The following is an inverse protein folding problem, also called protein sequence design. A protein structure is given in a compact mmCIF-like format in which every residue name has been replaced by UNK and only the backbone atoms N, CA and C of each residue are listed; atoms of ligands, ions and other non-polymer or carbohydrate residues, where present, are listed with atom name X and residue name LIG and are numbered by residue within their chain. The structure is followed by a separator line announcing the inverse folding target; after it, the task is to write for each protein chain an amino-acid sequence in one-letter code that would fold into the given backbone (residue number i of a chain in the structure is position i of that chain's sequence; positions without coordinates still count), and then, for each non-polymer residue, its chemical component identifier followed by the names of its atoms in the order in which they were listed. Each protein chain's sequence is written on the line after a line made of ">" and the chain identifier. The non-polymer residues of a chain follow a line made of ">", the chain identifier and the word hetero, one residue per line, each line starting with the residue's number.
data_IF_481165472433
#
_entry.id   IF_481165472433
#
_cell.length_a   1.000
_cell.length_b   1.000
_cell.length_c   1.000
_cell.angle_alpha   90.00
_cell.angle_beta   90.00
_cell.angle_gamma   90.00
#
_symmetry.space_group_name_H-M   'P 1'
#
loop_
_entity.id
_entity.type
_entity.pdbx_description
1 polymer ?
#
# COMPACT_ATOMS: atom_id res chain seq x y z
N UNK A 1 35.63 -10.15 20.65
CA UNK A 1 34.06 -10.13 21.22
C UNK A 1 33.48 -10.81 19.80
N UNK A 2 33.35 -12.17 19.76
CA UNK A 2 32.46 -12.83 18.75
C UNK A 2 31.23 -12.58 18.93
N UNK A 3 30.72 -11.61 17.78
CA UNK A 3 29.51 -11.38 17.70
C UNK A 3 28.35 -12.60 17.24
N UNK A 4 27.86 -12.93 18.36
CA UNK A 4 26.65 -13.97 18.79
C UNK A 4 25.99 -13.45 17.17
N UNK A 5 25.94 -13.74 15.76
CA UNK A 5 25.28 -13.64 14.91
C UNK A 5 23.73 -14.57 14.48
N UNK A 6 24.04 -15.32 15.32
CA UNK A 6 22.53 -16.36 14.90
C UNK A 6 21.62 -17.15 15.39
N UNK A 7 21.33 -15.57 16.65
CA UNK A 7 19.74 -15.65 17.26
C UNK A 7 19.29 -14.46 16.75
N UNK A 8 18.30 -14.66 16.04
CA UNK A 8 17.20 -14.02 15.61
C UNK A 8 16.38 -13.56 17.19
N UNK A 9 16.53 -12.66 17.45
CA UNK A 9 16.24 -12.90 19.10
C UNK A 9 14.28 -12.59 18.73
N UNK A 10 14.04 -11.52 18.06
CA UNK A 10 12.92 -11.73 17.26
C UNK A 10 12.06 -12.92 17.21
N UNK A 11 12.54 -14.04 17.09
CA UNK A 11 11.84 -15.17 16.65
C UNK A 11 11.44 -15.94 18.39
N UNK A 12 11.95 -15.34 18.94
CA UNK A 12 12.29 -16.25 20.30
C UNK A 12 10.87 -15.68 21.53
N UNK A 13 10.52 -14.74 21.14
CA UNK A 13 9.91 -13.71 21.92
C UNK A 13 8.68 -13.16 21.34
N UNK A 14 7.36 -12.66 21.99
CA UNK A 14 7.22 -11.22 21.52
C UNK A 14 7.28 -10.25 21.16
N UNK A 15 7.13 -9.58 19.88
CA UNK A 15 8.11 -8.02 19.82
C UNK A 15 6.48 -7.37 19.52
N UNK A 16 7.34 -5.95 19.27
CA UNK A 16 6.36 -4.77 19.14
C UNK A 16 7.14 -4.53 17.39
N UNK A 17 5.76 -4.43 16.65
CA UNK A 17 6.34 -3.68 15.32
C UNK A 17 6.31 -2.31 15.20
N UNK A 18 7.31 -1.92 15.11
CA UNK A 18 7.14 -0.38 14.83
C UNK A 18 7.58 0.11 13.38
N UNK A 19 6.27 0.91 12.86
CA UNK A 19 7.04 2.06 11.43
C UNK A 19 5.66 3.01 11.23
N UNK A 20 5.83 3.51 9.82
CA UNK A 20 5.29 4.84 9.82
C UNK A 20 3.53 4.51 10.16
N UNK A 21 2.99 5.84 10.06
CA UNK A 21 1.02 6.22 9.98
C UNK A 21 0.81 5.16 8.33
N UNK A 22 -0.24 4.79 8.47
CA UNK A 22 -0.63 4.35 7.34
C UNK A 22 0.36 3.69 6.31
N UNK A 23 0.52 2.67 6.71
CA UNK A 23 1.66 1.57 6.43
C UNK A 23 1.50 1.39 4.90
N UNK A 24 2.90 1.64 3.85
CA UNK A 24 2.61 1.34 2.60
C UNK A 24 3.16 -0.56 2.38
N UNK A 25 3.16 -0.90 1.53
CA UNK A 25 3.30 -1.87 0.44
C UNK A 25 4.77 -2.33 1.46
N UNK A 26 5.55 -1.53 1.28
CA UNK A 26 7.18 -2.48 1.52
C UNK A 26 7.05 -2.60 2.96
N UNK A 27 6.14 -2.04 3.75
CA UNK A 27 6.23 -2.05 5.51
C UNK A 27 5.20 -3.32 5.45
N UNK A 28 4.14 -3.38 4.64
CA UNK A 28 3.04 -4.66 5.09
C UNK A 28 3.83 -5.83 4.01
N UNK A 29 4.69 -6.15 3.46
CA UNK A 29 4.98 -7.44 3.40
C UNK A 29 6.17 -7.47 4.14
N UNK A 30 6.94 -6.30 4.65
CA UNK A 30 8.14 -7.19 5.52
C UNK A 30 7.18 -7.66 6.68
N UNK A 31 6.21 -7.09 7.17
CA UNK A 31 5.97 -8.00 8.37
C UNK A 31 5.19 -9.12 7.69
N UNK A 32 4.73 -9.12 6.83
CA UNK A 32 3.78 -10.70 6.44
C UNK A 32 5.12 -11.47 6.38
N UNK A 33 5.91 -11.32 5.64
CA UNK A 33 6.94 -12.32 5.52
C UNK A 33 7.96 -12.82 7.08
N UNK A 34 7.77 -11.57 8.32
CA UNK A 34 8.59 -11.94 9.72
C UNK A 34 6.91 -12.99 10.17
N UNK A 35 5.36 -12.95 9.93
CA UNK A 35 4.72 -13.49 10.59
C UNK A 35 4.99 -14.76 10.00
N UNK A 36 4.87 -15.26 8.62
CA UNK A 36 5.15 -16.21 7.93
C UNK A 36 6.46 -17.41 8.41
N UNK A 37 7.33 -16.60 8.96
CA UNK A 37 8.48 -16.73 9.40
C UNK A 37 8.55 -17.39 11.09
N UNK A 38 7.80 -17.21 11.76
CA UNK A 38 6.90 -17.24 13.25
C UNK A 38 7.31 -16.31 13.88
N UNK A 39 7.72 -14.72 13.64
CA UNK A 39 8.07 -13.89 14.72
C UNK A 39 6.45 -13.42 15.51
N UNK A 40 6.75 -13.80 16.77
CA UNK A 40 5.02 -13.55 17.31
C UNK A 40 5.16 -12.12 17.68
N UNK A 41 4.18 -11.60 16.89
CA UNK A 41 3.51 -10.01 17.07
C UNK A 41 2.86 -9.81 17.88
N UNK A 42 3.13 -9.05 18.57
CA UNK A 42 2.04 -8.52 20.42
C UNK A 42 1.46 -7.45 19.77
N UNK A 43 2.17 -6.27 19.38
CA UNK A 43 1.47 -5.34 19.24
C UNK A 43 2.26 -4.27 17.92
N UNK A 44 1.45 -3.56 17.05
CA UNK A 44 1.90 -2.93 16.27
C UNK A 44 2.13 -1.10 17.14
N UNK A 45 2.72 -0.66 16.97
CA UNK A 45 3.63 1.04 16.86
C UNK A 45 3.55 1.86 15.51
N UNK A 46 3.00 3.03 15.86
CA UNK A 46 2.40 3.54 14.13
C UNK A 46 3.10 4.93 15.00
N UNK A 47 4.41 5.34 14.03
CA UNK A 47 4.76 6.97 14.34
C UNK A 47 4.65 8.18 13.03
N UNK A 48 4.50 9.28 13.74
CA UNK A 48 4.22 10.28 12.74
C UNK A 48 5.89 10.73 12.02
N UNK A 49 5.53 11.36 11.31
CA UNK A 49 7.08 12.00 10.71
C UNK A 49 7.60 12.92 12.17
N UNK A 50 9.02 12.84 11.81
CA UNK A 50 9.44 13.59 13.33
C UNK A 50 9.40 12.99 14.61
N UNK A 51 8.49 11.66 14.74
CA UNK A 51 7.80 10.83 15.97
C UNK A 51 9.25 10.02 16.10
N UNK A 52 10.05 10.34 15.89
CA UNK A 52 11.84 9.51 16.63
C UNK A 52 11.63 8.62 17.87
N UNK A 53 10.76 9.38 18.79
CA UNK A 53 11.17 9.22 20.25
C UNK A 53 10.23 8.41 20.55
N UNK A 54 11.11 6.99 20.73
CA UNK A 54 9.31 6.14 21.68
C UNK A 54 9.42 6.42 23.07
N UNK A 55 7.64 6.43 23.44
CA UNK A 55 7.77 6.68 24.77
C UNK A 55 7.91 5.83 25.48
N UNK A 56 8.82 6.62 27.02
CA UNK A 56 9.21 5.97 27.76
C UNK A 56 8.79 4.50 28.29
N UNK A 57 7.69 4.78 27.85
CA UNK A 57 7.01 2.98 28.30
C UNK A 57 7.27 2.17 27.48
N UNK A 58 7.95 2.24 26.24
CA UNK A 58 8.32 1.12 25.81
C UNK A 58 9.27 0.30 25.87
N UNK A 59 9.67 -0.85 26.18
CA UNK A 59 10.83 -1.94 26.31
C UNK A 59 11.49 -1.72 24.77
N UNK A 60 12.42 -0.71 24.63
CA UNK A 60 13.07 -1.22 23.45
C UNK A 60 13.54 -2.55 23.16
N UNK A 61 13.54 -3.47 23.96
CA UNK A 61 14.53 -4.58 24.08
C UNK A 61 13.37 -5.37 22.70
N UNK A 62 12.47 -4.73 22.38
CA UNK A 62 11.30 -6.12 22.27
C UNK A 62 10.65 -5.36 21.14
N UNK A 63 11.11 -4.21 20.24
CA UNK A 63 10.78 -3.42 19.68
C UNK A 63 11.25 -3.32 18.27
N UNK A 64 10.77 -3.77 17.21
CA UNK A 64 11.52 -3.97 15.70
C UNK A 64 11.05 -3.23 14.45
N UNK A 65 11.76 -2.37 14.36
CA UNK A 65 11.48 -1.44 13.68
C UNK A 65 11.66 -1.48 11.66
N UNK A 66 10.48 -1.09 10.92
CA UNK A 66 10.47 -1.62 9.71
C UNK A 66 10.90 -0.36 9.04
N UNK A 67 10.89 -0.34 8.13
CA UNK A 67 10.60 0.95 7.33
C UNK A 67 10.80 2.18 8.22
N UNK A 68 11.46 2.07 8.97
CA UNK A 68 12.05 3.86 10.07
C UNK A 68 12.68 3.65 11.16
N UNK A 69 13.71 4.62 11.33
CA UNK A 69 13.93 4.42 12.67
C UNK A 69 15.42 4.12 12.51
N UNK A 70 16.07 4.51 11.27
CA UNK A 70 17.45 3.85 11.03
C UNK A 70 18.08 2.67 11.14
N UNK A 71 16.99 1.71 11.57
CA UNK A 71 17.53 0.21 12.60
C UNK A 71 17.61 -0.89 11.64
N UNK A 72 17.70 -1.58 12.04
CA UNK A 72 18.09 -3.11 11.47
C UNK A 72 16.58 -3.45 10.23
N UNK A 73 15.99 -2.96 9.82
CA UNK A 73 14.66 -3.15 9.04
C UNK A 73 14.27 -1.79 8.50
N UNK A 74 15.52 -1.14 8.35
CA UNK A 74 14.87 0.29 7.41
C UNK A 74 16.17 0.33 6.61
N UNK A 75 15.33 0.73 5.58
CA UNK A 75 16.04 0.64 4.09
C UNK A 75 17.04 2.22 3.82
N UNK A 76 16.33 3.38 4.47
CA UNK A 76 16.64 4.99 4.18
C UNK A 76 17.99 4.87 4.70
N UNK A 77 18.36 5.31 3.61
CA UNK A 77 20.71 5.57 3.18
C UNK A 77 20.98 4.11 2.66
N UNK A 78 20.07 2.96 2.08
CA UNK A 78 20.62 2.26 1.59
C UNK A 78 20.40 1.76 0.28
N UNK A 79 21.10 2.53 -0.92
CA UNK A 79 20.95 2.26 -1.81
C UNK A 79 20.38 1.20 -2.66
N UNK A 80 19.21 0.82 -3.14
CA UNK A 80 18.31 0.45 -3.90
C UNK A 80 17.48 -1.04 -3.24
N UNK A 81 17.96 -0.99 -1.28
CA UNK A 81 17.28 -1.88 -1.17
C UNK A 81 15.72 -1.31 -0.67
N UNK A 82 14.51 -2.45 0.04
CA UNK A 82 13.67 -1.80 0.40
C UNK A 82 13.42 -2.87 1.70
N UNK A 83 13.23 -2.16 2.78
CA UNK A 83 12.55 -3.18 3.96
C UNK A 83 12.41 -4.54 3.67
N UNK A 84 11.01 -5.03 2.76
CA UNK A 84 11.36 -6.00 2.51
C UNK A 84 12.26 -7.06 2.11
N UNK A 85 12.94 -6.18 1.46
CA UNK A 85 14.25 -7.40 0.45
C UNK A 85 15.24 -7.45 1.76
N UNK A 86 15.64 -6.22 2.84
CA UNK A 86 16.67 -6.28 4.23
C UNK A 86 15.76 -7.81 5.20
N UNK A 87 14.77 -7.72 5.34
CA UNK A 87 13.92 -8.77 6.19
C UNK A 87 14.48 -10.32 5.43
N UNK A 88 13.93 -9.95 3.69
CA UNK A 88 14.28 -11.62 3.21
C UNK A 88 15.56 -11.98 3.29
N UNK A 89 16.95 -11.08 3.34
CA UNK A 89 18.12 -11.23 3.52
C UNK A 89 18.20 -11.84 4.66
N UNK A 90 17.80 -11.38 5.44
CA UNK A 90 17.90 -11.75 7.38
C UNK A 90 16.98 -13.23 7.33
N UNK A 91 15.54 -13.17 6.63
CA UNK A 91 15.30 -14.79 6.49
C UNK A 91 16.04 -15.94 6.75
N UNK A 92 16.85 -15.02 5.43
CA UNK A 92 18.23 -16.36 4.35
C UNK A 92 16.74 -16.56 3.36
N UNK A 93 16.25 -16.04 2.71
CA UNK A 93 14.82 -16.36 1.82
C UNK A 93 15.16 -15.32 0.43
N UNK A 94 16.04 -14.46 0.66
CA UNK A 94 16.02 -13.76 -1.07
C UNK A 94 15.69 -13.68 -2.19
N UNK A 95 17.18 -15.21 -2.39
CA UNK A 95 17.17 -15.98 -3.32
C UNK A 95 16.06 -16.59 -3.98
N UNK A 96 15.13 -16.89 -3.13
CA UNK A 96 13.90 -17.97 -3.41
C UNK A 96 13.31 -17.24 -4.60
N UNK A 97 12.67 -17.91 -5.48
CA UNK A 97 12.67 -17.98 -6.84
C UNK A 97 11.36 -17.54 -6.58
N UNK A 98 10.20 -18.09 -5.75
CA UNK A 98 8.86 -17.30 -5.60
C UNK A 98 8.96 -15.69 -4.90
N UNK A 99 10.11 -15.30 -4.13
CA UNK A 99 9.92 -14.34 -3.64
C UNK A 99 10.28 -13.26 -4.68
N UNK A 100 11.36 -13.53 -5.32
CA UNK A 100 11.36 -12.30 -6.57
C UNK A 100 10.85 -11.85 -7.07
N UNK A 101 9.74 -12.48 -7.92
CA UNK A 101 8.39 -11.13 -8.19
C UNK A 101 7.86 -10.23 -6.91
N UNK A 102 7.83 -10.59 -6.38
CA UNK A 102 7.40 -9.64 -5.28
C UNK A 102 8.33 -8.52 -4.56
N UNK A 103 9.58 -8.95 -4.24
CA UNK A 103 10.46 -7.95 -4.01
C UNK A 103 10.96 -7.10 -4.72
N UNK A 104 10.74 -7.70 -6.68
CA UNK A 104 10.83 -6.82 -7.47
C UNK A 104 9.55 -5.93 -7.16
N UNK A 105 8.63 -6.02 -7.12
CA UNK A 105 7.37 -5.29 -7.50
C UNK A 105 7.28 -4.33 -5.91
N UNK A 106 7.45 -4.72 -4.96
CA UNK A 106 7.53 -3.32 -3.93
C UNK A 106 8.63 -2.73 -4.27
N UNK A 107 10.05 -2.92 -4.91
CA UNK A 107 11.29 -2.03 -5.37
C UNK A 107 10.91 -1.12 -6.31
N UNK A 108 9.92 -1.75 -7.25
CA UNK A 108 9.27 -0.53 -7.87
C UNK A 108 8.22 0.48 -7.66
N UNK A 109 7.27 -0.08 -6.81
CA UNK A 109 6.19 0.43 -6.18
C UNK A 109 6.97 1.64 -5.38
N UNK A 110 8.18 1.44 -4.27
CA UNK A 110 8.57 2.51 -3.10
C UNK A 110 10.01 3.11 -3.74
N UNK A 111 10.71 2.45 -4.35
CA UNK A 111 12.26 3.26 -4.88
C UNK A 111 11.54 4.13 -6.64
N UNK A 112 10.81 3.40 -7.29
CA UNK A 112 10.02 4.48 -8.56
C UNK A 112 9.58 5.00 -8.71
N UNK A 113 8.55 4.92 -7.90
CA UNK A 113 7.15 5.42 -7.72
C UNK A 113 6.02 4.99 -8.47
N UNK A 114 6.26 3.51 -8.94
CA UNK A 114 5.59 2.67 -10.09
C UNK A 114 4.43 1.62 -9.21
N UNK A 115 3.18 1.99 -9.74
CA UNK A 115 1.75 1.88 -9.55
C UNK A 115 1.16 1.31 -10.22
N UNK A 116 0.24 0.05 -10.43
CA UNK A 116 -0.27 0.24 -11.77
C UNK A 116 -1.67 -0.34 -10.62
N UNK A 117 -3.18 -0.29 -11.69
CA UNK A 117 -4.09 -0.05 -10.88
C UNK A 117 -4.50 -1.83 -10.62
N UNK A 118 -4.83 -1.91 -9.74
CA UNK A 118 -5.14 -3.11 -9.11
C UNK A 118 -3.79 -3.70 -8.64
N UNK A 119 -2.43 -3.79 -9.25
CA UNK A 119 -1.41 -3.92 -8.06
C UNK A 119 -1.79 -4.04 -6.61
N UNK A 120 -0.42 -4.83 -6.34
CA UNK A 120 -0.53 -4.82 -4.37
C UNK A 120 -0.19 -3.64 -4.14
N UNK A 121 0.13 -2.36 -4.70
CA UNK A 121 0.32 -0.69 -4.15
C UNK A 121 -0.70 -0.26 -4.00
N UNK A 122 -1.22 -0.53 -5.04
CA UNK A 122 -2.52 0.19 -5.66
C UNK A 122 -3.97 -0.32 -4.55
N UNK A 123 -3.74 -1.71 -3.84
CA UNK A 123 -4.89 -2.29 -3.49
C UNK A 123 -4.60 -1.84 -1.94
N UNK A 124 -3.48 -1.84 -1.23
CA UNK A 124 -2.97 -1.52 0.02
C UNK A 124 -3.44 0.27 0.29
N UNK A 125 -3.02 0.85 -0.80
CA UNK A 125 -3.01 2.44 -1.33
C UNK A 125 -4.85 2.89 -0.85
N UNK A 126 -5.51 2.03 -1.51
CA UNK A 126 -7.11 2.12 -1.57
C UNK A 126 -7.07 1.88 -0.10
N UNK A 127 -7.38 1.21 0.76
CA UNK A 127 -7.18 0.60 1.77
C UNK A 127 -7.08 1.85 2.65
N UNK A 128 -5.42 2.30 2.67
CA UNK A 128 -5.38 3.21 3.43
C UNK A 128 -6.04 4.66 3.59
N UNK A 129 -6.59 4.39 2.30
CA UNK A 129 -7.48 6.04 2.32
C UNK A 129 -8.83 5.55 2.81
N UNK A 130 -9.48 4.54 3.11
CA UNK A 130 -11.06 4.43 3.64
C UNK A 130 -10.75 4.00 5.09
N UNK A 131 -9.60 3.44 5.23
CA UNK A 131 -9.69 3.27 6.70
C UNK A 131 -8.95 4.34 7.92
N UNK A 132 -8.97 4.87 8.76
CA UNK A 132 -8.37 5.64 9.65
C UNK A 132 -7.94 4.79 10.76
N UNK A 133 -7.29 3.75 10.89
CA UNK A 133 -6.41 2.82 11.88
C UNK A 133 -5.68 2.15 10.86
N UNK A 134 -4.43 2.70 11.60
CA UNK A 134 -3.17 2.42 11.25
C UNK A 134 -3.07 0.62 11.39
N UNK A 135 -3.40 0.12 12.60
CA UNK A 135 -3.80 -1.28 12.93
C UNK A 135 -4.69 -2.27 11.88
N UNK A 136 -5.55 -1.68 11.65
CA UNK A 136 -6.36 -2.53 10.96
C UNK A 136 -5.84 -2.45 9.23
N UNK A 137 -5.27 -0.92 8.84
CA UNK A 137 -4.67 -1.23 7.47
C UNK A 137 -3.35 -2.55 7.29
N UNK A 138 -2.90 -2.52 8.09
CA UNK A 138 -1.72 -3.08 8.58
C UNK A 138 -1.87 -4.42 8.07
N UNK A 139 -2.88 -5.23 9.20
CA UNK A 139 -3.61 -6.30 9.37
C UNK A 139 -4.27 -6.96 8.31
N UNK A 140 -5.39 -5.96 7.43
CA UNK A 140 -5.57 -6.14 6.15
C UNK A 140 -4.92 -6.18 4.86
N UNK A 141 -3.85 -5.48 4.77
CA UNK A 141 -2.33 -4.84 3.64
C UNK A 141 -1.90 -6.45 4.12
N UNK A 142 -1.43 -7.12 5.22
CA UNK A 142 -0.83 -8.47 5.87
C UNK A 142 -1.51 -9.32 5.13
N UNK A 143 -3.18 -9.50 5.09
CA UNK A 143 -3.96 -11.11 4.41
C UNK A 143 -3.63 -10.66 3.11
N UNK A 144 -3.77 -9.37 2.48
CA UNK A 144 -3.48 -9.10 0.56
C UNK A 144 -2.04 -9.80 0.60
N UNK A 145 -0.54 -9.36 0.85
CA UNK A 145 0.12 -9.69 0.95
C UNK A 145 1.05 -10.93 1.18
N UNK A 146 0.42 -11.44 2.25
CA UNK A 146 0.37 -13.33 2.42
C UNK A 146 -0.48 -14.04 1.07
N UNK A 147 -1.84 -13.56 1.16
CA UNK A 147 -2.11 -14.26 -0.31
C UNK A 147 -1.37 -14.25 -1.44
N UNK A 148 -1.20 -13.25 -2.05
CA UNK A 148 -0.31 -12.85 -2.76
C UNK A 148 0.88 -14.09 -3.16
N UNK A 149 1.72 -13.83 -1.75
CA UNK A 149 3.15 -14.60 -1.89
C UNK A 149 2.97 -16.42 -1.52
N UNK A 150 1.91 -16.65 -0.97
CA UNK A 150 1.51 -17.68 -0.84
C UNK A 150 0.56 -18.62 -2.51
N UNK A 151 0.51 -17.21 -3.39
CA UNK A 151 0.30 -17.75 -4.88
C UNK A 151 1.66 -17.99 -5.13
N UNK A 152 2.47 -17.45 -5.15
CA UNK A 152 3.92 -17.43 -5.77
C UNK A 152 4.33 -18.80 -5.28
N UNK A 153 4.68 -19.37 -3.51
CA UNK A 153 5.07 -20.56 -3.07
C UNK A 153 4.59 -21.71 -3.34
N UNK A 154 3.29 -21.80 -4.28
CA UNK A 154 2.58 -22.60 -4.34
C UNK A 154 2.32 -22.92 -5.58
N UNK A 155 2.73 -21.90 -6.24
CA UNK A 155 3.47 -22.09 -7.71
C UNK A 155 1.96 -22.69 -8.89
N UNK A 156 1.01 -21.91 -7.82
CA UNK A 156 -0.46 -22.03 -8.58
C UNK A 156 -0.18 -21.06 -9.85
N UNK A 157 -1.42 -22.23 -10.96
CA UNK A 157 -1.98 -21.08 -11.79
C UNK A 157 -2.77 -19.87 -12.03
N UNK A 158 -2.82 -18.87 -12.32
CA UNK A 158 -3.83 -17.85 -12.51
C UNK A 158 -4.58 -17.66 -12.67
N UNK A 159 -5.93 -17.52 -12.04
CA UNK A 159 -7.42 -17.82 -12.80
C UNK A 159 -8.16 -16.18 -12.43
N UNK A 160 -7.19 -15.75 -14.24
CA UNK A 160 -8.25 -14.51 -14.51
C UNK A 160 -9.69 -14.59 -14.89
N UNK A 161 -10.36 -16.04 -14.90
CA UNK A 161 -11.87 -15.84 -15.01
C UNK A 161 -12.36 -15.41 -13.66
N UNK A 162 -12.03 -16.41 -12.78
CA UNK A 162 -12.20 -15.97 -11.11
C UNK A 162 -12.34 -14.69 -10.93
N UNK A 163 -11.16 -13.63 -10.98
CA UNK A 163 -10.54 -12.43 -10.86
C UNK A 163 -12.08 -11.27 -11.67
N UNK A 164 -11.90 -12.24 -12.77
CA UNK A 164 -13.10 -11.23 -13.64
C UNK A 164 -14.56 -11.43 -13.17
N UNK A 165 -15.01 -13.04 -12.63
CA UNK A 165 -15.92 -12.93 -12.15
C UNK A 165 -16.80 -12.37 -11.14
N UNK A 166 -15.24 -12.13 -10.34
CA UNK A 166 -15.36 -11.01 -8.85
C UNK A 166 -16.01 -9.68 -9.15
N UNK A 167 -15.33 -9.10 -10.21
CA UNK A 167 -15.52 -7.91 -10.23
C UNK A 167 -16.83 -7.97 -11.16
N UNK A 168 -17.08 -8.79 -11.89
CA UNK A 168 -18.62 -8.71 -12.76
C UNK A 168 -20.02 -8.86 -11.41
N UNK A 169 -19.71 -9.66 -10.36
CA UNK A 169 -20.50 -10.05 -9.36
C UNK A 169 -20.84 -8.72 -8.58
N UNK A 170 -19.82 -8.00 -8.31
CA UNK A 170 -19.51 -7.01 -7.49
C UNK A 170 -20.36 -5.62 -8.41
N UNK A 171 -20.10 -5.33 -9.25
CA UNK A 171 -20.74 -4.55 -10.24
C UNK A 171 -21.97 -4.91 -10.91
N UNK A 172 -22.55 -5.66 -11.07
CA UNK A 172 -23.52 -6.86 -11.23
C UNK A 172 -23.44 -6.62 -12.99
N UNK A 173 -23.02 -5.22 -13.45
CA UNK A 173 -22.86 -5.50 -14.88
C UNK A 173 -21.71 -4.36 -15.22
N UNK A 174 -21.15 -4.67 -16.85
CA UNK A 174 -19.56 -4.14 -16.72
C UNK A 174 -19.84 -2.65 -17.51
N UNK A 175 -21.20 -2.11 -17.79
CA UNK A 175 -21.95 -0.59 -17.83
C UNK A 175 -21.61 0.30 -16.83
N UNK A 176 -21.62 -0.53 -15.54
CA UNK A 176 -21.56 0.67 -13.84
C UNK A 176 -20.31 0.07 -13.66
N UNK A 177 -19.86 -0.46 -14.34
CA UNK A 177 -18.29 -0.22 -14.12
C UNK A 177 -17.19 1.31 -14.18
N UNK A 178 -16.72 1.65 -13.01
CA UNK A 178 -15.71 2.81 -13.38
C UNK A 178 -14.67 2.50 -14.80
N UNK A 179 -13.88 3.59 -15.75
CA UNK A 179 -13.44 3.28 -16.74
C UNK A 179 -12.29 2.25 -16.67
N UNK A 180 -11.37 2.67 -15.08
CA UNK A 180 -10.46 1.91 -14.74
C UNK A 180 -10.83 0.57 -14.16
N UNK A 181 -11.80 -0.09 -13.63
CA UNK A 181 -12.04 -1.33 -13.49
C UNK A 181 -12.24 -1.54 -14.55
N UNK A 182 -13.20 -1.47 -15.82
CA UNK A 182 -13.49 -1.93 -17.15
C UNK A 182 -12.36 -2.30 -17.73
N UNK A 183 -11.38 -1.51 -17.92
CA UNK A 183 -10.02 -1.61 -18.52
C UNK A 183 -9.03 -2.77 -18.33
N UNK A 184 -9.01 -3.06 -16.85
CA UNK A 184 -8.90 -4.05 -16.03
C UNK A 184 -9.24 -5.41 -16.47
N UNK A 185 -10.69 -5.17 -16.26
CA UNK A 185 -12.25 -6.32 -15.97
C UNK A 185 -11.88 -6.84 -17.61
N UNK A 186 -11.61 -6.56 -18.99
CA UNK A 186 -11.23 -6.59 -20.07
C UNK A 186 -10.06 -7.18 -20.36
N UNK A 187 -8.90 -6.50 -19.47
CA UNK A 187 -7.35 -7.11 -19.49
C UNK A 187 -7.71 -8.57 -19.05
N UNK A 188 -7.75 -9.09 -17.73
CA UNK A 188 -8.53 -10.42 -17.59
C UNK A 188 -8.81 -11.31 -18.63
N UNK A 189 -9.73 -10.79 -19.50
CA UNK A 189 -10.49 -11.64 -20.35
C UNK A 189 -9.15 -11.99 -21.69
N UNK A 190 -8.49 -11.35 -21.56
CA UNK A 190 -6.71 -11.60 -22.53
C UNK A 190 -6.03 -12.98 -21.89
N UNK A 191 -6.22 -14.05 -22.78
CA UNK A 191 -5.34 -15.29 -22.38
C UNK A 191 -3.41 -14.57 -21.96
N UNK A 192 -3.34 -14.14 -23.02
CA UNK A 192 -1.92 -13.03 -22.43
C UNK A 192 -1.72 -12.20 -21.37
N UNK A 193 -2.45 -11.70 -20.93
CA UNK A 193 -2.34 -11.27 -19.22
C UNK A 193 -2.25 -11.63 -18.81
N UNK A 194 -0.72 -10.93 -17.92
CA UNK A 194 0.66 -11.48 -16.73
C UNK A 194 0.57 -10.06 -16.06
N UNK A 195 0.03 -10.08 -15.14
CA UNK A 195 0.81 -9.50 -14.45
C UNK A 195 1.11 -10.02 -12.82
N UNK A 196 2.43 -9.39 -12.35
CA UNK A 196 2.72 -9.99 -11.28
C UNK A 196 1.97 -9.08 -9.56
N UNK A 197 1.65 -9.54 -9.00
CA UNK A 197 1.61 -8.98 -7.34
C UNK A 197 0.57 -8.16 -7.82
N UNK A 198 -0.59 -9.15 -8.35
CA UNK A 198 -1.87 -7.92 -8.32
C UNK A 198 -3.17 -8.60 -7.73
N UNK A 199 -4.73 -8.35 -8.23
CA UNK A 199 -5.52 -8.44 -7.68
C UNK A 199 -6.30 -10.22 -7.93
N UNK A 200 -5.98 -10.54 -9.59
CA UNK A 200 -6.18 -11.88 -10.00
C UNK A 200 -5.33 -12.75 -9.42
N UNK A 201 -4.14 -12.70 -9.35
CA UNK A 201 -2.97 -13.22 -8.13
C UNK A 201 -3.94 -13.71 -6.46
N UNK A 202 -4.25 -12.69 -5.83
CA UNK A 202 -4.96 -12.65 -4.45
C UNK A 202 -6.13 -13.46 -4.46
N UNK A 203 -7.21 -13.46 -5.80
CA UNK A 203 -8.57 -14.01 -6.11
C UNK A 203 -8.39 -14.87 -6.09
N UNK A 204 -7.25 -15.64 -7.17
CA UNK A 204 -7.12 -17.04 -7.13
C UNK A 204 -6.86 -17.99 -6.27
N UNK A 205 -5.75 -17.03 -4.63
CA UNK A 205 -5.82 -18.04 -3.23
C UNK A 205 -7.04 -17.80 -2.48
N UNK A 206 -7.39 -16.48 -2.35
CA UNK A 206 -8.07 -16.02 -1.36
C UNK A 206 -9.16 -14.83 -2.09
N UNK A 207 -10.54 -15.52 -2.66
CA UNK A 207 -11.67 -14.80 -3.65
C UNK A 207 -12.10 -13.68 -2.35
N UNK A 208 -12.20 -14.74 -0.69
CA UNK A 208 -12.95 -13.61 0.22
C UNK A 208 -12.28 -12.01 0.41
N UNK A 209 -11.32 -12.13 0.64
CA UNK A 209 -10.11 -11.21 0.81
C UNK A 209 -10.10 -10.41 -0.86
N UNK A 210 -10.03 -11.06 -1.41
CA UNK A 210 -10.18 -10.17 -3.09
C UNK A 210 -11.76 -9.43 -3.38
N UNK A 211 -12.58 -9.56 -2.87
CA UNK A 211 -14.07 -9.46 -2.66
C UNK A 211 -13.62 -8.12 -1.61
N UNK A 212 -13.44 -8.33 -0.71
CA UNK A 212 -13.24 -6.92 -0.30
C UNK A 212 -12.64 -5.54 -0.01
N UNK A 213 -11.65 -6.10 -0.80
CA UNK A 213 -10.35 -5.28 -1.80
C UNK A 213 -10.92 -4.28 -2.63
N UNK A 214 -11.89 -5.00 -3.72
CA UNK A 214 -12.84 -4.63 -4.67
C UNK A 214 -14.06 -3.37 -3.54
N UNK A 215 -14.10 -3.49 -2.81
CA UNK A 215 -15.31 -2.37 -1.75
C UNK A 215 -14.69 -1.14 -1.80
N UNK A 216 -12.68 -1.10 -0.90
CA UNK A 216 -11.81 -0.40 -1.06
C UNK A 216 -11.84 0.68 -2.59
N UNK A 217 -11.20 -0.60 -3.61
CA UNK A 217 -10.84 -0.20 -5.09
C UNK A 217 -12.15 0.97 -5.38
N UNK A 218 -13.44 0.56 -5.19
CA UNK A 218 -14.59 1.34 -5.74
C UNK A 218 -14.85 2.41 -5.20
N UNK A 219 -14.30 2.72 -3.65
CA UNK A 219 -14.71 3.94 -3.13
C UNK A 219 -13.49 4.95 -3.18
N UNK A 220 -12.57 4.09 -3.53
CA UNK A 220 -11.83 4.89 -3.81
C UNK A 220 -11.72 5.79 -5.66
N UNK A 221 -11.94 5.49 -6.12
CA UNK A 221 -12.30 5.67 -7.36
C UNK A 221 -13.35 6.37 -7.46
N UNK A 222 -14.57 6.32 -6.81
CA UNK A 222 -15.72 7.02 -6.80
C UNK A 222 -15.49 8.58 -6.13
N UNK A 223 -14.18 9.00 -5.15
CA UNK A 223 -13.86 9.75 -4.38
C UNK A 223 -13.01 10.27 -5.30
N UNK A 224 -12.28 9.83 -6.64
CA UNK A 224 -11.34 10.69 -7.66
C UNK A 224 -12.30 10.72 -8.72
N UNK A 225 -13.32 10.26 -9.25
CA UNK A 225 -14.62 10.39 -10.14
C UNK A 225 -15.47 12.20 -9.40
N UNK A 226 -15.55 12.14 -8.25
CA UNK A 226 -15.88 12.91 -7.50
C UNK A 226 -15.10 14.41 -7.26
N UNK A 227 -13.85 13.87 -7.38
CA UNK A 227 -12.49 15.28 -6.92
C UNK A 227 -12.70 15.38 -8.29
N UNK A 228 -12.74 15.25 -9.40
CA UNK A 228 -12.72 15.53 -11.01
C UNK A 228 -13.59 16.73 -11.16
N UNK A 229 -15.04 16.26 -11.07
CA UNK A 229 -15.87 17.47 -11.05
C UNK A 229 -15.66 18.23 -10.30
N UNK A 230 -14.82 18.74 -8.70
CA UNK A 230 -14.87 19.40 -8.00
C UNK A 230 -13.51 20.29 -8.58
N UNK A 231 -12.77 19.83 -8.95
CA UNK A 231 -11.64 20.36 -9.47
C UNK A 231 -11.96 20.93 -10.72
N UNK A 232 -12.83 20.50 -11.81
CA UNK A 232 -13.62 21.45 -13.23
C UNK A 232 -13.90 22.26 -12.65
N UNK A 233 -14.94 22.74 -11.19
CA UNK A 233 -16.04 23.77 -10.83
C UNK A 233 -14.36 24.50 -10.34
N UNK A 234 -13.97 24.28 -9.90
CA UNK A 234 -13.07 25.25 -8.92
C UNK A 234 -12.61 26.11 -9.76
N UNK A 235 -12.10 27.65 -8.81
CA UNK A 235 -11.22 28.63 -9.48
C UNK A 235 -9.75 28.14 -9.67
N UNK A 236 -9.48 28.85 -10.77
CA UNK A 236 -8.49 29.00 -11.55
C UNK A 236 -7.32 30.04 -11.58
N UNK A 237 -6.50 30.11 -10.88
CA UNK A 237 -5.69 31.33 -10.87
C UNK A 237 -4.43 31.39 -11.39
N UNK A 238 -4.03 32.32 -12.73
CA UNK A 238 -2.82 32.36 -13.40
C UNK A 238 -2.09 32.98 -12.47
N UNK A 239 -0.95 32.66 -12.16
CA UNK A 239 0.08 33.44 -11.80
C UNK A 239 1.51 32.95 -12.59
N UNK A 240 1.76 33.99 -13.31
CA UNK A 240 3.01 33.83 -14.50
C UNK A 240 2.40 32.70 -15.57
N UNK A 241 3.47 31.57 -15.11
CA UNK A 241 3.83 30.54 -16.55
C UNK A 241 2.77 28.98 -15.75
N UNK A 242 2.71 29.40 -14.54
CA UNK A 242 1.46 28.74 -13.27
C UNK A 242 0.22 28.50 -13.60
N UNK A 243 -0.13 28.21 -12.78
CA UNK A 243 -1.82 28.23 -12.20
C UNK A 243 -2.04 27.16 -11.02
N UNK A 244 -2.54 27.92 -10.34
CA UNK A 244 -3.78 27.39 -8.89
C UNK A 244 -4.71 26.77 -8.77
N UNK A 245 -5.32 26.29 -8.81
CA UNK A 245 -6.76 25.38 -8.82
C UNK A 245 -7.52 25.55 -7.10
N UNK A 246 -7.88 26.18 -6.75
CA UNK A 246 -8.42 26.98 -5.31
C UNK A 246 -10.03 26.53 -5.45
N UNK A 247 -10.60 25.29 -4.64
CA UNK A 247 -11.44 24.77 -4.05
C UNK A 247 -12.04 24.51 -2.61
N UNK A 248 -13.26 24.79 -2.21
CA UNK A 248 -13.61 23.65 -1.35
C UNK A 248 -14.11 22.48 -1.37
N UNK A 249 -13.08 21.52 -0.70
CA UNK A 249 -13.38 20.55 -0.69
C UNK A 249 -12.90 19.45 0.50
N UNK A 250 -13.91 18.56 0.80
CA UNK A 250 -13.37 17.44 1.54
C UNK A 250 -12.94 15.83 1.04
N UNK A 251 -12.55 15.91 -0.59
CA UNK A 251 -12.31 14.90 -0.99
C UNK A 251 -10.93 14.93 -0.95
N UNK A 252 -10.27 13.90 -0.47
CA UNK A 252 -8.50 13.45 -0.63
C UNK A 252 -8.21 13.62 -1.78
N UNK A 253 -8.89 12.98 -2.33
CA UNK A 253 -8.54 13.42 -3.80
C UNK A 253 -8.28 14.82 -5.13
N UNK A 254 -8.62 15.39 -4.33
CA UNK A 254 -8.75 17.20 -4.86
C UNK A 254 -7.65 17.32 -5.72
N UNK A 255 -6.92 17.38 -4.19
CA UNK A 255 -5.25 17.80 -4.44
C UNK A 255 -4.46 16.79 -5.85
N UNK A 256 -4.47 15.36 -5.69
CA UNK A 256 -4.23 14.54 -6.73
C UNK A 256 -4.65 14.86 -8.19
N UNK A 257 -5.93 15.01 -7.93
CA UNK A 257 -6.35 15.47 -9.89
C UNK A 257 -6.27 16.80 -9.93
N UNK A 258 -5.98 17.72 -9.01
CA UNK A 258 -5.40 19.22 -9.22
C UNK A 258 -4.42 19.00 -10.29
N UNK A 259 -3.29 18.68 -9.17
CA UNK A 259 -2.11 18.07 -10.02
C UNK A 259 -1.75 17.66 -11.32
N UNK A 260 -3.01 16.54 -11.54
CA UNK A 260 -2.88 15.49 -12.55
C UNK A 260 -3.25 16.54 -13.65
N UNK A 261 -4.18 17.46 -13.50
CA UNK A 261 -4.87 18.77 -14.63
C UNK A 261 -3.54 20.12 -14.55
N UNK A 262 -2.52 19.80 -13.70
CA UNK A 262 -1.22 20.60 -14.73
C UNK A 262 -1.38 21.77 -13.12
N UNK A 263 -1.93 21.93 -12.25
CA UNK A 263 -1.84 22.50 -11.20
C UNK A 263 -0.79 22.86 -10.54
N UNK A 264 0.20 23.74 -10.27
CA UNK A 264 1.84 23.92 -9.86
C UNK A 264 1.16 23.28 -8.29
N UNK A 265 0.40 24.27 -7.72
CA UNK A 265 -0.05 24.57 -6.31
C UNK A 265 -1.50 23.92 -6.69
N UNK A 266 -2.19 23.12 -5.73
CA UNK A 266 -3.61 23.24 -5.37
C UNK A 266 -3.62 23.75 -3.88
N UNK A 267 -4.83 24.13 -3.65
CA UNK A 267 -5.60 25.00 -2.24
C UNK A 267 -6.57 24.55 -2.11
N UNK A 268 -6.73 24.00 -0.97
CA UNK A 268 -8.35 22.79 -0.64
C UNK A 268 -8.56 23.30 0.59
N UNK A 269 -9.57 24.74 0.97
CA UNK A 269 -10.18 24.96 1.94
C UNK A 269 -10.54 23.75 2.73
N UNK A 270 -10.50 23.78 3.96
CA UNK A 270 -11.28 22.36 4.55
C UNK A 270 -12.74 23.65 5.37
N UNK A 271 -13.93 22.53 5.33
CA UNK A 271 -14.70 22.98 5.89
C UNK A 271 -14.69 23.36 7.29
N UNK A 272 -14.91 24.93 7.89
CA UNK A 272 -14.31 25.15 9.46
C UNK A 272 -12.51 25.29 9.63
N UNK A 273 -12.13 25.64 8.20
CA UNK A 273 -10.90 26.51 8.53
C UNK A 273 -11.11 27.89 8.05
N UNK A 274 -10.39 29.00 8.97
CA UNK A 274 -10.54 30.00 8.44
C UNK A 274 -9.15 30.37 7.55
N UNK A 275 -9.02 31.54 6.83
CA UNK A 275 -8.13 31.90 5.62
C UNK A 275 -6.85 32.18 7.02
N UNK A 276 -6.65 32.13 7.70
CA UNK A 276 -5.63 32.23 8.58
C UNK A 276 -4.76 30.78 9.11
N UNK A 277 -5.48 30.24 8.75
CA UNK A 277 -4.77 28.67 9.16
C UNK A 277 -4.17 28.04 7.64
N UNK A 278 -4.20 28.75 7.09
CA UNK A 278 -3.62 28.35 5.47
C UNK A 278 -2.43 29.22 5.06
N UNK A 279 -2.24 29.86 5.44
CA UNK A 279 -1.10 30.76 5.28
C UNK A 279 0.11 29.88 6.12
#
# INVERSE_FOLDING_TARGET
>A
MEKNKDKKWWLDRPIIIATHRKPDEDSIVSVALLKMYGAKIQKYWFSGEGDETLSPQINFKNVLWIDRGRQMFDHHGLKGKTSAQIVAEELGIAEEKWLRPILAHVRRADLEGRSEPFDLNDMTKSIAREIDDDEKIMEFGIKIATGIIEFHRSRLKRNNQKAAELIREFFEDETKMPKRVRHYYQLLQNPNFHRVCDFAELATVDPEVAREVLKFIAADIQKYEKAKEEVEKAQRIRIGRYFIVAGISNNPKFNVVAREKGAANNYTEKPGWTRADIL
#
